data_IF_275151034490
#
_entry.id   IF_275151034490
#
_cell.length_a   1.000
_cell.length_b   1.000
_cell.length_c   1.000
_cell.angle_alpha   90.00
_cell.angle_beta   90.00
_cell.angle_gamma   90.00
#
_symmetry.space_group_name_H-M   'P 1'
#
loop_
_entity.id
_entity.type
_entity.pdbx_description
1 polymer ?
#
# COMPACT_ATOMS: atom_id res chain seq x y z
N UNK A 1 12.46 -29.97 -28.18
CA UNK A 1 12.75 -28.51 -27.24
C UNK A 1 11.74 -27.70 -27.26
N UNK A 2 11.47 -27.59 -25.48
CA UNK A 2 10.57 -27.01 -25.28
C UNK A 2 11.41 -25.77 -24.72
N UNK A 3 11.05 -24.53 -25.31
CA UNK A 3 11.58 -23.00 -24.88
C UNK A 3 10.57 -22.75 -23.81
N UNK A 4 10.94 -22.81 -22.74
CA UNK A 4 10.82 -22.17 -21.77
C UNK A 4 10.60 -20.60 -21.56
N UNK A 5 9.43 -20.23 -22.58
CA UNK A 5 9.36 -18.60 -22.63
C UNK A 5 9.13 -18.54 -21.05
N UNK A 6 10.35 -17.84 -20.27
CA UNK A 6 9.50 -17.10 -19.01
C UNK A 6 8.99 -16.24 -18.98
N UNK A 7 7.45 -16.56 -18.85
CA UNK A 7 6.36 -15.82 -18.85
C UNK A 7 6.87 -14.75 -17.94
N UNK A 8 7.05 -13.29 -18.15
CA UNK A 8 7.21 -11.73 -16.92
C UNK A 8 5.47 -12.16 -16.70
N UNK A 9 5.69 -11.50 -14.96
CA UNK A 9 4.73 -11.11 -14.19
C UNK A 9 5.21 -9.72 -14.34
N UNK A 10 3.91 -8.96 -13.88
CA UNK A 10 4.35 -7.47 -13.54
C UNK A 10 3.52 -7.13 -11.97
N UNK A 11 4.08 -6.07 -12.01
CA UNK A 11 3.03 -6.08 -10.29
C UNK A 11 2.78 -4.37 -10.56
N UNK A 12 1.68 -3.27 -11.11
CA UNK A 12 1.25 -1.91 -10.73
C UNK A 12 1.39 -1.71 -9.05
N UNK A 13 2.48 -0.64 -9.02
CA UNK A 13 1.98 -0.10 -7.85
C UNK A 13 1.10 1.49 -7.98
N UNK A 14 0.30 1.35 -7.37
CA UNK A 14 -0.51 2.87 -7.55
C UNK A 14 -0.22 3.09 -6.08
N UNK A 15 -0.54 4.57 -5.62
CA UNK A 15 -0.49 5.81 -4.62
C UNK A 15 -0.56 7.22 -4.47
N UNK A 16 -0.35 7.22 -3.94
CA UNK A 16 -0.82 9.04 -3.95
C UNK A 16 0.83 9.90 -3.60
N UNK A 17 1.79 9.67 -3.25
CA UNK A 17 2.97 10.33 -3.13
C UNK A 17 4.05 9.57 -4.15
N UNK A 18 4.63 9.86 -4.52
CA UNK A 18 6.06 9.66 -5.46
C UNK A 18 6.97 8.60 -4.82
N UNK A 19 6.81 8.90 -3.84
CA UNK A 19 8.49 8.36 -2.46
C UNK A 19 7.68 7.58 -2.11
N UNK A 20 6.29 7.38 -1.41
CA UNK A 20 5.12 6.49 -1.15
C UNK A 20 5.57 5.06 -2.24
N UNK A 21 5.35 5.01 -3.50
CA UNK A 21 5.51 4.34 -4.54
C UNK A 21 6.61 3.85 -4.50
N UNK A 22 8.13 4.70 -4.10
CA UNK A 22 9.65 4.25 -4.39
C UNK A 22 9.52 3.19 -3.37
N UNK A 23 9.16 3.89 -2.47
CA UNK A 23 9.48 2.86 -0.81
C UNK A 23 8.72 1.44 -1.43
N UNK A 24 7.47 1.66 -1.81
CA UNK A 24 6.50 0.19 -2.09
C UNK A 24 7.33 -0.74 -3.16
N UNK A 25 7.97 -0.07 -4.21
CA UNK A 25 8.53 -0.57 -5.14
C UNK A 25 9.82 -1.55 -4.40
N UNK A 26 10.93 -0.55 -3.64
CA UNK A 26 11.97 -1.29 -3.33
C UNK A 26 11.29 -2.55 -2.47
N UNK A 27 10.84 -2.16 -1.28
CA UNK A 27 10.05 -3.15 -0.67
C UNK A 27 9.57 -4.40 -1.49
N UNK A 28 9.00 -4.99 -2.39
CA UNK A 28 8.62 -5.44 -2.94
C UNK A 28 9.79 -5.90 -3.81
N UNK A 29 10.72 -5.10 -4.56
CA UNK A 29 12.13 -5.66 -4.53
C UNK A 29 12.60 -6.95 -3.71
N UNK A 30 12.85 -6.41 -2.84
CA UNK A 30 13.30 -7.24 -1.53
C UNK A 30 13.32 -8.27 -1.12
N UNK A 31 11.64 -8.57 -1.24
CA UNK A 31 11.20 -9.54 -0.85
C UNK A 31 11.36 -10.62 -1.85
N UNK A 32 10.72 -10.46 -3.28
CA UNK A 32 11.27 -10.97 -4.57
C UNK A 32 12.63 -11.98 -4.51
N UNK A 33 13.59 -10.41 -4.20
CA UNK A 33 15.09 -11.18 -4.61
C UNK A 33 15.51 -12.51 -3.39
N UNK A 34 14.78 -11.66 -2.20
CA UNK A 34 14.77 -12.88 -0.44
C UNK A 34 14.12 -14.51 -0.67
N UNK A 35 13.30 -14.49 -1.93
CA UNK A 35 12.24 -16.16 -2.05
C UNK A 35 12.97 -16.64 -3.39
N UNK A 36 14.33 -16.07 -3.75
CA UNK A 36 15.24 -16.86 -4.88
C UNK A 36 14.92 -15.86 -6.33
N UNK A 37 13.38 -15.00 -6.09
CA UNK A 37 13.03 -14.83 -8.03
C UNK A 37 14.47 -13.74 -8.23
N UNK A 38 15.89 -14.58 -8.19
CA UNK A 38 16.76 -13.66 -8.94
C UNK A 38 16.60 -13.21 -10.50
N UNK A 39 15.63 -14.04 -10.83
CA UNK A 39 15.76 -14.06 -13.08
C UNK A 39 14.62 -12.59 -13.08
N UNK A 40 14.42 -12.09 -12.34
CA UNK A 40 13.66 -11.16 -12.65
C UNK A 40 11.98 -11.40 -13.43
N UNK A 41 11.82 -12.29 -13.02
CA UNK A 41 10.39 -13.03 -13.44
C UNK A 41 8.80 -12.18 -13.22
N UNK A 42 9.46 -11.24 -12.06
CA UNK A 42 8.29 -10.17 -11.48
C UNK A 42 9.33 -8.67 -11.70
N UNK A 43 8.33 -7.72 -12.35
CA UNK A 43 8.77 -6.79 -12.73
C UNK A 43 7.68 -5.36 -12.08
N UNK A 44 8.45 -4.68 -10.89
CA UNK A 44 7.03 -3.57 -10.22
C UNK A 44 7.22 -2.77 -11.35
N UNK A 45 6.09 -1.95 -11.43
CA UNK A 45 5.86 -0.95 -12.76
C UNK A 45 5.18 0.59 -11.36
N UNK A 46 6.05 1.31 -11.41
CA UNK A 46 4.85 2.35 -11.01
C UNK A 46 3.76 3.15 -11.76
N UNK A 47 2.76 2.78 -11.43
CA UNK A 47 1.78 3.40 -11.92
C UNK A 47 1.68 4.66 -11.68
N UNK A 48 0.67 6.23 -12.81
CA UNK A 48 0.35 6.88 -12.64
C UNK A 48 -0.13 7.26 -10.94
N UNK A 49 -0.17 8.56 -10.42
CA UNK A 49 -0.92 8.96 -9.31
C UNK A 49 -2.28 8.99 -9.03
N UNK A 50 -2.53 8.33 -8.32
CA UNK A 50 -3.83 8.03 -7.70
C UNK A 50 -4.31 8.33 -6.96
N UNK A 51 -5.13 9.56 -6.44
CA UNK A 51 -4.91 9.79 -5.58
C UNK A 51 -6.44 9.26 -4.70
N UNK A 52 -6.34 8.66 -3.07
CA UNK A 52 -7.23 8.26 -2.45
C UNK A 52 -7.03 8.77 -0.51
N UNK A 53 -5.97 9.52 -0.66
CA UNK A 53 -5.74 10.33 0.81
C UNK A 53 -6.89 11.22 1.33
N UNK A 54 -7.60 11.74 0.06
CA UNK A 54 -8.25 12.66 0.36
C UNK A 54 -8.99 12.76 0.73
N UNK A 55 -9.95 11.33 0.32
CA UNK A 55 -11.01 10.48 0.84
C UNK A 55 -10.85 9.82 2.14
N UNK A 56 -9.23 9.21 2.09
CA UNK A 56 -9.40 8.77 3.63
C UNK A 56 -9.18 10.23 4.63
N UNK A 57 -8.84 11.42 4.66
CA UNK A 57 -9.08 12.57 5.48
C UNK A 57 -10.18 12.44 5.57
N UNK A 58 -11.23 12.69 4.20
CA UNK A 58 -12.66 13.13 4.46
C UNK A 58 -13.16 11.92 5.34
N UNK A 59 -12.71 10.77 5.85
CA UNK A 59 -13.48 9.50 6.57
C UNK A 59 -13.16 9.72 7.71
N UNK A 60 -11.75 10.38 7.47
CA UNK A 60 -11.46 10.57 9.45
C UNK A 60 -12.08 11.94 9.96
N UNK A 61 -12.48 12.82 9.30
CA UNK A 61 -12.45 13.93 9.94
C UNK A 61 -14.69 13.51 9.97
N UNK A 62 -14.60 13.24 9.54
CA UNK A 62 -16.32 12.56 9.43
C UNK A 62 -16.65 11.49 10.83
N UNK A 63 -15.29 10.44 11.00
CA UNK A 63 -15.70 9.78 12.13
C UNK A 63 -15.33 10.19 13.11
N UNK A 64 -14.25 10.86 13.34
CA UNK A 64 -13.88 12.17 14.64
C UNK A 64 -15.20 13.04 14.97
N UNK A 65 -16.16 13.35 13.84
CA UNK A 65 -17.28 14.00 14.50
C UNK A 65 -18.32 13.08 15.25
N UNK A 66 -18.46 12.33 14.53
CA UNK A 66 -19.43 11.11 14.85
C UNK A 66 -19.06 10.58 16.47
N UNK A 67 -17.79 9.85 16.28
CA UNK A 67 -17.17 9.71 18.15
C UNK A 67 -17.73 10.44 19.20
N UNK A 68 -17.13 12.17 18.67
CA UNK A 68 -17.96 12.82 19.94
C UNK A 68 -19.58 13.31 19.61
N UNK A 69 -20.03 12.83 18.90
CA UNK A 69 -21.52 13.01 18.93
C UNK A 69 -22.16 12.34 19.52
N UNK A 70 -21.74 10.78 19.95
CA UNK A 70 -22.47 9.65 20.55
C UNK A 70 -24.18 8.93 19.91
N UNK A 71 -23.75 9.37 18.54
CA UNK A 71 -25.07 8.73 17.59
C UNK A 71 -24.09 7.83 16.44
N UNK A 72 -24.89 6.95 16.35
CA UNK A 72 -24.62 6.09 15.10
C UNK A 72 -25.39 7.24 13.74
N UNK A 73 -25.11 7.66 13.08
CA UNK A 73 -26.00 8.49 12.41
C UNK A 73 -25.81 7.98 11.15
N UNK A 74 -26.37 8.97 10.34
CA UNK A 74 -26.50 9.05 8.52
C UNK A 74 -25.47 9.11 7.94
N UNK A 75 -24.59 9.68 8.46
CA UNK A 75 -22.99 10.41 7.91
C UNK A 75 -21.66 9.74 7.93
N UNK A 76 -21.73 9.08 8.87
CA UNK A 76 -20.82 8.06 8.49
C UNK A 76 -21.07 6.74 7.49
N UNK A 77 -22.19 6.27 7.56
CA UNK A 77 -22.81 5.69 6.39
C UNK A 77 -22.34 6.28 4.83
N UNK A 78 -22.75 7.42 4.69
CA UNK A 78 -22.23 8.23 3.41
C UNK A 78 -20.92 8.64 3.51
N UNK A 79 -20.05 8.47 4.59
CA UNK A 79 -18.87 8.29 4.59
C UNK A 79 -18.12 7.66 4.05
N UNK A 80 -18.31 6.21 4.77
CA UNK A 80 -18.13 4.56 4.54
C UNK A 80 -18.45 4.65 2.90
N UNK A 81 -19.20 4.95 2.00
CA UNK A 81 -19.90 4.36 0.84
C UNK A 81 -19.16 5.69 -0.71
N UNK A 82 -18.59 6.77 0.60
CA UNK A 82 -17.39 7.86 -0.38
C UNK A 82 -16.18 7.37 -0.61
N UNK A 83 -16.09 6.66 0.20
CA UNK A 83 -14.55 5.97 0.38
C UNK A 83 -14.55 4.98 -0.25
N UNK A 84 -15.20 3.89 0.06
CA UNK A 84 -16.08 2.76 -0.55
C UNK A 84 -15.93 2.88 -2.54
N UNK A 85 -16.40 4.14 -2.61
CA UNK A 85 -16.68 4.11 -4.34
C UNK A 85 -15.37 4.98 -5.00
N UNK A 86 -14.30 5.65 -3.81
CA UNK A 86 -13.48 6.37 -4.25
C UNK A 86 -12.40 5.51 -4.41
N UNK A 87 -12.31 4.25 -3.85
CA UNK A 87 -11.51 2.97 -4.06
C UNK A 87 -11.56 2.11 -5.50
N UNK A 88 -12.90 2.43 -5.69
CA UNK A 88 -13.37 1.56 -6.58
C UNK A 88 -12.96 2.54 -8.16
N UNK A 89 -12.95 3.72 -8.03
CA UNK A 89 -12.76 4.49 -9.19
C UNK A 89 -11.11 4.52 -9.23
N UNK A 90 -10.59 4.53 -8.09
CA UNK A 90 -9.25 4.55 -8.60
C UNK A 90 -8.57 3.60 -9.02
N UNK A 91 -9.41 1.97 -8.71
CA UNK A 91 -8.83 1.03 -9.26
C UNK A 91 -9.15 0.98 -11.28
N UNK A 92 -9.91 1.79 -11.37
CA UNK A 92 -10.46 1.60 -12.86
C UNK A 92 -9.43 2.40 -13.72
N UNK A 93 -9.05 3.72 -12.97
CA UNK A 93 -7.79 4.14 -13.39
C UNK A 93 -6.37 3.75 -13.59
N UNK A 94 -5.99 2.89 -12.20
CA UNK A 94 -4.90 1.89 -12.21
C UNK A 94 -4.68 1.03 -13.01
N UNK A 95 -6.26 0.13 -13.44
CA UNK A 95 -6.21 -0.85 -14.43
C UNK A 95 -5.53 -0.40 -15.84
N UNK A 96 -6.42 0.99 -16.13
CA UNK A 96 -6.41 1.48 -17.38
C UNK A 96 -4.53 2.16 -17.73
N UNK A 97 -4.22 2.77 -16.66
CA UNK A 97 -2.49 2.86 -16.84
C UNK A 97 -1.57 1.79 -17.15
N UNK A 98 -2.10 0.30 -16.63
CA UNK A 98 -1.18 -0.57 -16.19
C UNK A 98 -1.27 -1.47 -17.16
N UNK A 99 -2.20 -1.24 -18.33
CA UNK A 99 -3.10 -1.91 -19.46
C UNK A 99 -1.67 -1.12 -20.50
N UNK A 100 -2.08 0.23 -20.24
CA UNK A 100 -0.98 1.03 -21.31
C UNK A 100 0.46 0.91 -20.98
N UNK A 101 0.93 0.66 -19.86
CA UNK A 101 2.49 0.30 -19.73
C UNK A 101 2.37 -1.14 -20.38
N UNK A 102 1.37 -2.01 -19.65
CA UNK A 102 1.90 -3.53 -20.47
C UNK A 102 1.63 -3.81 -22.02
N UNK A 103 0.59 -2.80 -22.55
CA UNK A 103 0.52 -3.03 -23.97
C UNK A 103 -0.70 -4.20 -23.82
N UNK A 104 -1.23 -5.01 -22.75
CA UNK A 104 -2.17 -5.65 -23.38
C UNK A 104 -3.32 -5.51 -21.97
N UNK A 105 -4.48 -6.30 -22.67
CA UNK A 105 -5.26 -6.43 -20.69
C UNK A 105 -4.77 -7.29 -19.57
N UNK A 106 -4.91 -6.82 -18.56
CA UNK A 106 -4.83 -7.61 -17.19
C UNK A 106 -5.53 -8.82 -16.96
N UNK A 107 -4.69 -9.98 -16.47
CA UNK A 107 -5.00 -11.01 -16.27
C UNK A 107 -5.07 -10.86 -14.70
N UNK A 108 -5.76 -12.97 -14.38
CA UNK A 108 -4.79 -12.80 -12.88
C UNK A 108 -3.58 -13.28 -12.34
N UNK A 109 -2.65 -12.68 -13.22
CA UNK A 109 -0.95 -13.00 -13.58
C UNK A 109 -1.00 -11.69 -12.58
N UNK A 110 -1.44 -10.64 -13.09
CA UNK A 110 -0.86 -9.15 -12.84
C UNK A 110 -1.26 -9.30 -11.48
N UNK A 111 -0.94 -8.27 -10.38
CA UNK A 111 -1.06 -7.50 -9.11
C UNK A 111 -1.07 -5.53 -9.35
N UNK A 112 -2.41 -5.88 -8.57
CA UNK A 112 -2.08 -3.57 -8.53
C UNK A 112 -2.23 -3.74 -7.22
N UNK A 113 -0.78 -3.04 -6.52
CA UNK A 113 -0.67 -2.65 -4.82
C UNK A 113 -1.55 -1.37 -5.04
N UNK A 114 -2.46 -0.89 -3.97
CA UNK A 114 -2.99 -0.04 -3.79
C UNK A 114 -2.69 0.46 -2.25
N UNK A 115 -1.27 1.75 -2.52
CA UNK A 115 -0.75 1.92 -1.56
C UNK A 115 -1.41 3.60 -1.20
N UNK A 116 -1.62 3.91 0.00
CA UNK A 116 -2.04 5.74 0.78
C UNK A 116 -1.30 5.26 2.40
N UNK A 117 -1.12 6.30 2.74
CA UNK A 117 -1.12 6.86 4.14
C UNK A 117 -2.27 6.90 4.33
N UNK A 118 -2.72 6.51 6.04
CA UNK A 118 -3.63 6.52 6.99
C UNK A 118 -4.12 7.76 7.78
N UNK A 119 -2.94 8.20 7.90
CA UNK A 119 -2.79 9.53 8.73
C UNK A 119 -3.20 9.42 10.30
N UNK A 120 -4.07 8.08 10.87
CA UNK A 120 -4.42 7.57 12.01
C UNK A 120 -2.67 7.51 12.35
N UNK A 121 -3.00 8.24 13.97
CA UNK A 121 -1.95 7.70 14.46
C UNK A 121 -1.67 6.26 15.70
N UNK A 122 -1.19 5.43 15.37
CA UNK A 122 -1.14 4.41 16.21
C UNK A 122 -0.41 4.37 17.03
N UNK A 123 -1.28 4.32 18.64
CA UNK A 123 -0.12 4.57 19.91
C UNK A 123 0.55 3.60 20.64
N UNK A 124 -0.01 2.41 19.89
CA UNK A 124 0.73 1.10 20.31
C UNK A 124 0.35 -0.12 19.74
N UNK A 125 0.92 -1.35 19.87
CA UNK A 125 0.83 -2.26 18.82
C UNK A 125 -0.47 -3.24 19.13
N UNK A 126 -1.58 -3.08 19.86
CA UNK A 126 -3.02 -3.19 20.36
C UNK A 126 -3.71 -2.21 19.52
N UNK A 127 -3.81 -0.86 19.23
CA UNK A 127 -4.40 -0.19 18.60
C UNK A 127 -4.19 -0.51 17.45
N UNK A 128 -3.92 -1.86 16.62
CA UNK A 128 -3.99 -2.31 15.62
C UNK A 128 -5.80 -3.22 15.50
N UNK A 129 -6.58 -3.61 16.84
CA UNK A 129 -7.20 -4.67 16.97
C UNK A 129 -8.35 -3.43 17.39
N UNK A 130 -8.57 -1.86 17.47
CA UNK A 130 -9.09 -1.69 17.65
C UNK A 130 -10.24 -1.06 16.61
N UNK A 131 -11.71 -1.04 16.88
CA UNK A 131 -12.53 -1.38 15.64
C UNK A 131 -11.95 0.29 14.30
N UNK A 132 -11.65 1.09 15.14
CA UNK A 132 -11.42 1.92 13.62
C UNK A 132 -10.37 1.66 13.01
N UNK A 133 -9.32 0.79 13.42
CA UNK A 133 -8.73 0.23 12.49
C UNK A 133 -9.06 -1.03 11.68
N UNK A 134 -9.38 -1.72 11.96
CA UNK A 134 -10.40 -2.69 11.28
C UNK A 134 -11.40 -2.18 10.29
N UNK A 135 -11.98 -1.50 10.69
CA UNK A 135 -13.13 -0.78 9.96
C UNK A 135 -12.64 0.01 8.96
N UNK A 136 -11.10 0.72 8.80
CA UNK A 136 -10.68 1.70 7.63
C UNK A 136 -10.05 0.13 6.60
N UNK A 137 -10.04 -1.15 7.17
CA UNK A 137 -9.45 -2.28 6.47
C UNK A 137 -10.52 -2.40 5.88
N UNK A 138 -11.54 -2.99 6.27
CA UNK A 138 -12.64 -3.24 5.38
C UNK A 138 -13.59 -2.60 4.55
N UNK A 139 -13.40 -1.22 4.67
CA UNK A 139 -14.07 0.12 3.67
C UNK A 139 -13.29 -0.27 2.48
N UNK A 140 -11.76 -0.56 2.65
CA UNK A 140 -10.99 -0.51 1.20
C UNK A 140 -11.00 -1.95 0.80
N UNK A 141 -11.34 -2.99 1.51
CA UNK A 141 -11.88 -4.75 0.93
C UNK A 141 -13.40 -4.23 0.12
N UNK A 142 -14.32 -3.41 0.79
CA UNK A 142 -15.23 -3.20 0.36
C UNK A 142 -15.42 -2.51 -0.86
N UNK A 143 -14.63 -1.63 -1.08
CA UNK A 143 -13.87 -0.99 -2.57
C UNK A 143 -13.48 -1.57 -3.42
N UNK A 144 -12.29 -2.42 -3.43
CA UNK A 144 -12.22 -3.54 -4.25
C UNK A 144 -12.92 -4.63 -4.80
N UNK A 145 -14.04 -5.45 -3.42
CA UNK A 145 -15.06 -5.94 -3.60
C UNK A 145 -16.22 -5.47 -4.89
N UNK A 146 -16.35 -3.92 -4.74
CA UNK A 146 -17.34 -3.08 -5.61
C UNK A 146 -16.44 -2.81 -7.14
N UNK A 147 -15.04 -2.49 -7.52
CA UNK A 147 -14.68 -2.89 -8.69
C UNK A 147 -14.32 -4.41 -9.19
N UNK A 148 -14.49 -5.50 -8.43
CA UNK A 148 -14.92 -6.75 -9.15
C UNK A 148 -16.33 -7.18 -9.52
N UNK A 149 -16.70 -6.61 -8.83
CA UNK A 149 -18.50 -6.92 -8.90
C UNK A 149 -18.89 -6.25 -10.09
N UNK A 150 -18.26 -4.74 -10.38
CA UNK A 150 -18.46 -4.00 -11.99
C UNK A 150 -17.68 -4.42 -12.71
N UNK A 151 -16.58 -4.94 -12.67
CA UNK A 151 -16.17 -5.46 -13.55
C UNK A 151 -16.78 -7.12 -14.38
N UNK A 152 -17.08 -7.67 -13.54
CA UNK A 152 -17.95 -9.16 -13.59
C UNK A 152 -19.33 -9.01 -14.52
N UNK A 153 -19.62 -7.41 -13.65
CA UNK A 153 -21.80 -7.13 -14.47
C UNK A 153 -20.91 -6.87 -15.80
N UNK A 154 -19.84 -6.38 -16.00
CA UNK A 154 -19.40 -5.88 -17.73
C UNK A 154 -19.14 -7.46 -18.46
N UNK A 155 -18.85 -8.57 -17.89
CA UNK A 155 -18.85 -9.57 -18.39
C UNK A 155 -17.38 -10.38 -18.30
N UNK A 156 -16.07 -9.18 -17.95
CA UNK A 156 -14.99 -10.04 -17.32
C UNK A 156 -14.92 -11.58 -16.78
N UNK A 157 -14.16 -12.03 -17.38
CA UNK A 157 -14.01 -13.52 -16.71
C UNK A 157 -12.65 -13.56 -15.65
N UNK A 158 -12.82 -14.84 -14.94
CA UNK A 158 -11.61 -14.73 -13.36
C UNK A 158 -10.72 -14.71 -13.89
N UNK A 159 -10.21 -14.97 -15.26
CA UNK A 159 -9.15 -15.17 -15.43
C UNK A 159 -8.77 -13.34 -16.34
N UNK A 160 -9.31 -12.84 -16.00
CA UNK A 160 -9.06 -11.37 -16.61
C UNK A 160 -9.34 -10.44 -15.47
N UNK A 161 -9.32 -11.01 -14.37
CA UNK A 161 -8.47 -9.71 -13.13
C UNK A 161 -7.88 -9.65 -12.34
N UNK A 162 -7.43 -8.53 -12.25
CA UNK A 162 -6.05 -8.54 -11.27
C UNK A 162 -5.83 -9.13 -10.28
N UNK A 163 -4.92 -9.58 -9.34
CA UNK A 163 -4.84 -9.33 -7.74
C UNK A 163 -5.05 -8.05 -7.34
N UNK A 164 -5.95 -7.72 -6.76
CA UNK A 164 -5.69 -6.07 -5.69
C UNK A 164 -5.16 -6.62 -4.27
N UNK A 165 -4.14 -5.44 -3.89
CA UNK A 165 -3.51 -5.84 -2.27
C UNK A 165 -3.29 -4.56 -2.10
N UNK A 166 -4.26 -4.15 -1.22
CA UNK A 166 -4.27 -3.25 -0.42
C UNK A 166 -2.90 -3.19 0.61
N UNK A 167 -2.08 -1.50 0.61
CA UNK A 167 -1.47 -1.19 1.44
C UNK A 167 -1.46 -0.27 2.22
N UNK A 168 -2.09 -0.04 3.48
CA UNK A 168 -2.62 1.58 4.00
C UNK A 168 -2.13 1.68 5.38
N UNK A 169 -0.73 2.01 5.45
CA UNK A 169 0.03 1.91 6.69
C UNK A 169 -0.37 2.96 7.52
N UNK A 170 -0.51 2.82 9.13
CA UNK A 170 -0.70 3.74 10.28
C UNK A 170 0.56 4.46 10.67
N UNK A 171 0.69 5.87 10.69
CA UNK A 171 0.03 6.67 9.89
C UNK A 171 0.11 6.69 8.88
N UNK A 172 1.59 6.14 8.31
CA UNK A 172 2.20 6.77 6.71
C UNK A 172 3.48 5.55 6.11
N UNK A 173 3.67 5.51 4.91
CA UNK A 173 4.52 4.48 4.85
C UNK A 173 5.87 4.61 4.98
N UNK A 174 6.12 5.33 5.71
CA UNK A 174 7.44 5.80 6.54
C UNK A 174 7.71 4.78 8.21
N UNK A 175 6.62 4.32 8.07
CA UNK A 175 6.22 3.61 9.46
C UNK A 175 7.26 2.03 8.42
N UNK A 176 7.29 1.79 7.40
CA UNK A 176 8.11 0.33 7.04
C UNK A 176 9.40 0.48 7.09
N UNK A 177 9.71 2.09 7.08
CA UNK A 177 11.01 2.38 6.94
C UNK A 177 11.78 2.81 8.46
N UNK A 178 10.86 2.97 9.20
CA UNK A 178 10.65 3.27 10.43
C UNK A 178 11.06 2.10 10.79
N UNK A 179 10.70 0.76 10.72
CA UNK A 179 10.30 -0.03 11.56
C UNK A 179 11.81 -1.15 11.10
N UNK A 180 12.22 -1.22 9.50
CA UNK A 180 13.53 -1.67 9.30
C UNK A 180 14.63 -1.23 9.91
N UNK A 181 14.52 0.37 10.14
CA UNK A 181 16.19 1.05 10.54
C UNK A 181 15.67 0.71 12.24
N UNK A 182 14.98 0.57 12.44
CA UNK A 182 14.47 0.08 14.22
C UNK A 182 15.23 -1.67 14.52
N UNK A 183 15.33 -2.57 13.68
CA UNK A 183 15.66 -3.57 13.71
C UNK A 183 17.47 -3.62 13.46
N UNK A 184 17.49 -2.57 12.58
CA UNK A 184 19.05 -1.93 12.42
C UNK A 184 20.29 -1.43 13.42
N UNK A 185 19.28 -0.70 13.82
CA UNK A 185 19.58 0.62 14.80
C UNK A 185 18.44 0.76 16.13
N UNK A 186 19.06 0.70 16.93
CA UNK A 186 17.96 1.05 18.29
C UNK A 186 17.35 2.03 18.34
N UNK A 187 16.96 2.90 17.46
CA UNK A 187 16.51 4.58 17.46
C UNK A 187 15.19 4.70 17.04
N UNK A 188 14.52 4.66 16.40
CA UNK A 188 13.41 5.41 16.02
C UNK A 188 12.21 4.62 16.01
N UNK A 189 11.55 5.57 17.56
CA UNK A 189 10.47 4.98 17.43
C UNK A 189 9.06 5.18 16.47
N UNK A 190 8.13 3.71 16.08
CA UNK A 190 7.64 3.84 15.28
C UNK A 190 6.11 4.14 15.78
N UNK A 191 5.97 4.21 16.79
CA UNK A 191 4.49 4.19 17.34
C UNK A 191 4.29 5.73 18.07
N UNK A 192 3.27 6.02 18.07
CA UNK A 192 2.79 7.50 18.60
C UNK A 192 2.90 8.75 18.23
N UNK A 193 3.29 8.64 16.94
CA UNK A 193 4.56 9.96 15.83
C UNK A 193 3.22 9.97 14.56
N UNK A 194 3.23 11.12 13.90
CA UNK A 194 2.45 11.60 13.19
C UNK A 194 3.19 11.56 12.14
N UNK A 195 2.84 11.21 10.25
CA UNK A 195 3.60 10.95 9.54
C UNK A 195 4.38 12.13 9.48
N UNK A 196 4.51 13.53 9.56
CA UNK A 196 5.18 14.10 9.86
C UNK A 196 6.26 14.46 10.42
N UNK A 197 6.34 14.01 11.78
CA UNK A 197 7.15 13.61 12.56
C UNK A 197 8.33 12.10 12.66
N UNK A 198 7.52 11.05 11.71
CA UNK A 198 8.58 10.38 11.19
C UNK A 198 9.35 10.57 10.23
N UNK A 199 8.77 11.52 9.04
CA UNK A 199 9.37 11.89 8.25
C UNK A 199 10.41 12.51 8.63
N UNK A 200 10.20 13.76 9.46
CA UNK A 200 11.74 14.38 10.01
C UNK A 200 12.81 13.30 11.12
N UNK A 201 11.96 12.31 11.36
CA UNK A 201 12.91 11.62 11.71
C UNK A 201 13.56 11.05 11.38
N UNK A 202 13.18 10.36 9.96
CA UNK A 202 13.92 9.39 9.18
C UNK A 202 14.94 10.49 8.21
N UNK A 203 14.11 11.34 7.88
CA UNK A 203 15.00 12.05 6.27
C UNK A 203 15.64 13.41 7.10
N UNK A 204 15.24 14.03 7.74
CA UNK A 204 15.97 15.04 8.22
C UNK A 204 14.99 16.52 8.11
N UNK A 205 13.79 16.35 7.27
CA UNK A 205 12.71 17.04 6.77
C UNK A 205 11.22 16.29 6.65
N UNK A 206 10.47 16.92 6.83
CA UNK A 206 9.01 16.72 6.18
C UNK A 206 8.77 17.08 4.71
N UNK A 207 9.31 17.78 4.29
CA UNK A 207 9.64 17.83 2.40
C UNK A 207 10.70 16.73 1.86
N UNK A 208 10.10 15.67 1.45
CA UNK A 208 11.15 14.90 0.24
C UNK A 208 11.43 15.15 -1.06
N UNK A 209 10.89 16.34 -1.14
CA UNK A 209 11.66 16.81 -2.68
C UNK A 209 12.63 17.81 -2.05
N UNK A 210 12.67 18.30 -0.75
CA UNK A 210 13.68 18.57 -0.79
C UNK A 210 15.46 17.96 -0.79
N UNK A 211 15.23 16.31 -0.23
CA UNK A 211 16.08 15.29 -0.48
C UNK A 211 16.96 15.40 -1.80
N UNK A 212 18.42 15.61 -1.55
CA UNK A 212 18.82 15.15 -2.89
C UNK A 212 19.12 13.53 -3.85
N UNK A 213 19.60 13.75 -4.55
CA UNK A 213 19.03 12.45 -5.43
C UNK A 213 19.11 11.36 -4.85
N UNK A 214 19.95 11.08 -4.25
CA UNK A 214 20.30 10.00 -3.59
C UNK A 214 19.79 9.68 -2.29
N UNK A 215 19.21 10.64 -1.52
CA UNK A 215 18.13 11.21 -0.10
C UNK A 215 17.54 9.59 0.26
N UNK A 216 16.78 9.39 -0.73
CA UNK A 216 16.01 8.12 -0.21
C UNK A 216 16.91 7.19 -0.28
N UNK A 217 18.14 6.46 -0.88
CA UNK A 217 18.57 5.63 -0.27
C UNK A 217 19.52 5.26 0.56
N UNK A 218 20.15 7.03 0.90
CA UNK A 218 20.98 6.99 2.20
C UNK A 218 19.96 6.75 3.69
N UNK A 219 18.66 7.16 3.27
CA UNK A 219 17.62 7.36 4.43
C UNK A 219 16.93 6.12 4.58
N UNK A 220 16.34 5.32 3.57
CA UNK A 220 14.97 4.76 3.88
C UNK A 220 16.06 2.89 2.98
N UNK A 221 16.28 3.08 1.76
CA UNK A 221 16.39 1.82 0.56
C UNK A 221 17.76 0.89 1.84
N UNK A 222 18.80 1.70 2.00
CA UNK A 222 19.78 0.95 2.93
C UNK A 222 19.34 0.15 4.15
N UNK A 223 18.12 0.30 4.15
CA UNK A 223 17.79 -0.60 5.89
C UNK A 223 16.91 -1.36 5.23
N UNK A 224 15.91 -1.65 3.83
CA UNK A 224 15.05 -2.59 3.92
C UNK A 224 16.02 -3.64 2.93
N UNK A 225 16.43 -4.36 3.83
CA UNK A 225 17.39 -5.50 3.64
C UNK A 225 16.45 -6.59 3.98
N UNK A 226 16.79 -8.13 3.52
CA UNK A 226 16.02 -9.30 3.45
C UNK A 226 15.54 -9.77 4.89
N UNK A 227 16.95 -9.18 5.60
CA UNK A 227 16.77 -9.32 7.26
C UNK A 227 15.82 -8.69 8.02
N UNK A 228 15.39 -7.26 7.82
CA UNK A 228 14.94 -6.21 8.29
C UNK A 228 13.50 -6.40 7.92
N UNK A 229 12.86 -6.84 6.33
CA UNK A 229 11.78 -7.20 6.36
C UNK A 229 11.06 -7.83 6.76
N UNK A 230 11.84 -8.70 7.69
CA UNK A 230 11.14 -9.64 8.47
C UNK A 230 10.14 -9.01 9.89
N UNK A 231 11.24 -7.95 10.41
CA UNK A 231 11.13 -6.84 11.55
C UNK A 231 9.09 -6.03 11.12
N UNK A 232 9.89 -6.03 9.54
CA UNK A 232 8.54 -5.20 9.43
C UNK A 232 7.38 -6.09 8.95
N UNK A 233 7.24 -6.99 8.86
CA UNK A 233 6.15 -8.62 8.59
C UNK A 233 5.89 -8.26 9.82
N UNK A 234 6.55 -8.44 11.00
CA UNK A 234 6.52 -9.07 12.45
C UNK A 234 5.36 -7.22 12.77
N UNK A 235 5.91 -6.18 12.63
CA UNK A 235 5.46 -5.10 13.40
C UNK A 235 4.20 -4.08 12.43
N UNK A 236 4.17 -4.48 10.99
CA UNK A 236 3.04 -3.40 10.25
C UNK A 236 2.16 -4.94 10.08
N UNK A 237 0.88 -5.15 10.98
CA UNK A 237 0.19 -6.36 10.27
C UNK A 237 -0.73 -5.39 8.59
N UNK A 238 -0.45 -4.40 8.03
CA UNK A 238 -1.04 -4.30 6.90
C UNK A 238 0.11 -4.54 5.52
N UNK A 239 1.06 -4.55 6.03
CA UNK A 239 1.81 -5.46 5.03
C UNK A 239 1.68 -7.05 4.54
N UNK A 240 1.20 -7.26 5.35
CA UNK A 240 1.17 -9.23 5.85
C UNK A 240 0.63 -10.08 4.54
N UNK A 241 -0.60 -9.43 3.96
CA UNK A 241 -1.36 -9.98 2.87
C UNK A 241 -0.26 -9.59 1.50
N UNK A 242 0.59 -8.71 1.20
CA UNK A 242 1.88 -8.40 0.53
C UNK A 242 2.54 -9.29 0.39
N UNK A 243 3.06 -9.72 1.72
CA UNK A 243 4.14 -10.38 2.00
C UNK A 243 4.11 -11.44 1.66
N UNK A 244 2.88 -11.94 2.09
CA UNK A 244 2.53 -14.02 2.07
C UNK A 244 2.34 -14.02 0.37
N UNK A 245 1.63 -13.02 -0.63
CA UNK A 245 1.03 -12.88 -1.96
C UNK A 245 2.73 -13.11 -2.35
N UNK A 246 3.55 -12.18 -2.34
CA UNK A 246 5.17 -11.90 -2.83
C UNK A 246 5.71 -13.30 -3.03
N UNK A 247 5.78 -13.66 -1.47
CA UNK A 247 6.33 -15.17 -1.44
C UNK A 247 5.37 -16.38 -1.72
N UNK A 248 4.41 -16.36 -2.52
CA UNK A 248 3.82 -17.31 -2.94
C UNK A 248 3.79 -16.87 -4.59
N UNK A 249 4.10 -15.80 -5.44
CA UNK A 249 4.02 -15.60 -6.56
C UNK A 249 5.48 -15.93 -7.43
N UNK A 250 6.45 -15.94 -6.38
CA UNK A 250 7.66 -16.14 -6.52
C UNK A 250 8.22 -17.43 -7.51
#
# INVERSE_FOLDING_TARGET
MSGNNSVSRFIGIMGDGSTDREIIAYLVEVILKGTGNSDNRVTPILLHRQNIRDDIDKFWREYQVEEKADKNTSILNSSFKNLESAVANVLFGATADFEGHIGRPLTKREMIILCSDSEKVLRNKDAYFEEWAWMMEKIIQRGIEKYYHTLSGWGHSVENLPLIVPVIPFPSTDVLIASAKSASEQSVAVRGRKANELKTSLYGTDNLSSLKPDGLEQHAFIYLTNDNVQTIYRDIPEVRTLFQTLCCIS
#
